data_IF_987464095348
#
_entry.id   IF_987464095348
#
_cell.length_a   1.000
_cell.length_b   1.000
_cell.length_c   1.000
_cell.angle_alpha   90.00
_cell.angle_beta   90.00
_cell.angle_gamma   90.00
#
_symmetry.space_group_name_H-M   'P 1'
#
loop_
_entity.id
_entity.type
_entity.pdbx_description
1 polymer ?
#
# COMPACT_ATOMS: atom_id res chain seq x y z
N UNK A 1 -21.17 -45.20 21.34
CA UNK A 1 -21.57 -43.67 20.79
C UNK A 1 -22.10 -44.37 19.26
N UNK A 2 -23.57 -43.82 19.15
CA UNK A 2 -24.50 -44.09 17.82
C UNK A 2 -23.99 -43.53 16.72
N UNK A 3 -23.63 -43.65 15.39
CA UNK A 3 -23.35 -43.28 14.38
C UNK A 3 -24.24 -42.23 13.99
N UNK A 4 -25.08 -41.92 14.61
CA UNK A 4 -26.34 -40.50 14.15
C UNK A 4 -25.55 -39.20 14.82
N UNK A 5 -24.80 -39.77 16.02
CA UNK A 5 -24.13 -38.51 16.81
C UNK A 5 -22.87 -38.17 16.46
N UNK A 6 -22.13 -39.41 15.66
CA UNK A 6 -21.06 -39.01 15.21
C UNK A 6 -21.24 -37.87 13.69
N UNK A 7 -22.41 -38.13 12.98
CA UNK A 7 -22.88 -36.66 11.67
C UNK A 7 -23.37 -35.81 12.46
N UNK A 8 -23.83 -35.44 13.62
CA UNK A 8 -24.34 -34.07 14.13
C UNK A 8 -23.03 -33.37 14.93
N UNK A 9 -21.96 -34.13 15.00
CA UNK A 9 -20.87 -33.49 15.56
C UNK A 9 -19.67 -33.57 14.17
N UNK A 10 -19.76 -33.51 13.47
CA UNK A 10 -19.18 -33.53 12.64
C UNK A 10 -19.88 -32.26 11.68
N UNK A 11 -20.81 -32.10 11.87
CA UNK A 11 -21.57 -30.86 10.91
C UNK A 11 -21.11 -29.53 11.80
N UNK A 12 -21.32 -29.17 13.07
CA UNK A 12 -21.23 -28.58 14.16
C UNK A 12 -19.54 -28.35 14.13
N UNK A 13 -18.71 -29.25 14.07
CA UNK A 13 -17.01 -28.78 13.33
C UNK A 13 -16.99 -28.44 12.46
N UNK A 14 -17.21 -28.25 11.56
CA UNK A 14 -17.49 -28.16 10.25
C UNK A 14 -17.73 -26.05 10.38
N UNK A 15 -19.02 -26.11 10.54
CA UNK A 15 -19.37 -24.38 11.27
C UNK A 15 -18.38 -23.63 12.32
N UNK A 16 -17.75 -24.73 13.51
CA UNK A 16 -17.05 -23.69 14.13
C UNK A 16 -15.42 -23.26 13.24
N UNK A 17 -15.12 -24.58 12.36
CA UNK A 17 -14.03 -24.67 11.46
C UNK A 17 -14.31 -23.52 10.35
N UNK A 18 -15.18 -23.19 10.01
CA UNK A 18 -15.28 -22.14 8.81
C UNK A 18 -15.40 -21.09 9.62
N UNK A 19 -16.50 -20.83 10.35
CA UNK A 19 -16.08 -19.82 11.51
C UNK A 19 -14.55 -18.97 11.71
N UNK A 20 -13.90 -20.18 12.15
CA UNK A 20 -12.77 -19.72 12.49
C UNK A 20 -11.72 -18.93 10.68
N UNK A 21 -12.03 -19.75 10.41
CA UNK A 21 -11.06 -19.55 8.39
C UNK A 21 -11.67 -18.24 8.47
N UNK A 22 -12.50 -17.63 8.52
CA UNK A 22 -13.22 -16.58 8.37
C UNK A 22 -12.87 -15.39 9.37
N UNK A 23 -12.76 -16.05 10.62
CA UNK A 23 -11.92 -15.14 11.18
C UNK A 23 -10.45 -14.74 10.97
N UNK A 24 -10.02 -15.55 10.73
CA UNK A 24 -8.35 -15.77 10.45
C UNK A 24 -8.15 -14.81 8.82
N UNK A 25 -9.00 -14.83 7.90
CA UNK A 25 -9.37 -14.52 6.70
C UNK A 25 -9.45 -13.12 6.91
N UNK A 26 -10.26 -12.69 7.92
CA UNK A 26 -10.62 -11.27 8.15
C UNK A 26 -9.34 -10.48 8.87
N UNK A 27 -8.81 -11.17 9.53
CA UNK A 27 -7.31 -10.38 10.63
C UNK A 27 -6.35 -10.29 9.10
N UNK A 28 -6.58 -11.65 8.69
CA UNK A 28 -4.97 -11.63 7.42
C UNK A 28 -5.43 -10.27 6.17
N UNK A 29 -6.73 -10.11 6.49
CA UNK A 29 -6.92 -9.21 5.17
C UNK A 29 -6.90 -7.71 5.86
N UNK A 30 -7.02 -7.50 6.60
CA UNK A 30 -7.06 -6.17 7.90
C UNK A 30 -5.47 -6.24 7.82
N UNK A 31 -4.96 -6.64 8.16
CA UNK A 31 -3.34 -6.65 8.52
C UNK A 31 -2.77 -6.39 7.27
N UNK A 32 -3.13 -6.64 5.89
CA UNK A 32 -2.30 -6.52 4.77
C UNK A 32 -2.83 -5.03 4.11
N UNK A 33 -4.02 -4.54 4.76
CA UNK A 33 -4.34 -3.40 4.14
C UNK A 33 -3.84 -1.76 5.45
N UNK A 34 -3.66 -2.74 6.57
CA UNK A 34 -2.85 -1.43 7.99
C UNK A 34 -1.56 -1.41 7.25
N UNK A 35 -0.83 -2.57 7.09
CA UNK A 35 0.56 -2.81 6.33
C UNK A 35 0.88 -2.02 5.83
N UNK A 36 -0.49 -1.80 4.19
CA UNK A 36 0.16 -1.43 3.16
C UNK A 36 -0.02 0.39 3.30
N UNK A 37 -1.02 0.44 4.15
CA UNK A 37 -1.39 2.29 4.57
C UNK A 37 0.28 2.83 5.52
N UNK A 38 0.25 2.09 5.81
CA UNK A 38 1.64 2.59 6.82
C UNK A 38 3.36 2.63 5.84
N UNK A 39 3.33 1.47 5.25
CA UNK A 39 4.28 1.20 3.70
C UNK A 39 3.99 2.90 2.70
N UNK A 40 2.94 3.13 2.75
CA UNK A 40 2.69 4.58 1.53
C UNK A 40 2.36 5.63 2.59
N UNK A 41 2.43 5.55 3.98
CA UNK A 41 2.83 6.89 5.25
C UNK A 41 4.36 6.84 5.39
N UNK A 42 4.83 5.83 5.33
CA UNK A 42 6.58 5.89 5.55
C UNK A 42 7.09 6.18 4.14
N UNK A 43 6.90 6.03 2.62
CA UNK A 43 7.27 6.50 1.61
C UNK A 43 6.84 8.17 1.61
N UNK A 44 5.59 8.39 1.73
CA UNK A 44 5.22 9.81 1.75
C UNK A 44 6.10 11.09 2.31
N UNK A 45 6.37 9.92 3.85
CA UNK A 45 7.08 10.82 5.06
C UNK A 45 8.56 11.00 4.73
N UNK A 46 9.26 10.20 3.66
CA UNK A 46 10.57 9.99 3.70
C UNK A 46 10.78 10.81 2.27
N UNK A 47 9.68 11.01 1.58
CA UNK A 47 9.90 12.01 0.31
C UNK A 47 9.60 13.35 0.67
N UNK A 48 8.96 13.57 1.67
CA UNK A 48 8.95 14.98 2.46
C UNK A 48 10.36 15.23 2.82
N UNK A 49 10.50 14.22 3.99
CA UNK A 49 12.06 14.89 4.52
C UNK A 49 12.78 14.82 3.50
N UNK A 50 13.01 14.45 2.00
CA UNK A 50 13.97 15.00 0.95
C UNK A 50 14.10 15.92 0.64
N UNK A 51 12.84 17.03 1.17
CA UNK A 51 13.45 18.03 0.87
C UNK A 51 14.34 19.09 1.48
N UNK A 52 14.79 18.45 2.55
CA UNK A 52 15.95 19.15 3.42
C UNK A 52 16.94 18.82 3.06
N UNK A 53 17.53 18.14 1.46
CA UNK A 53 18.72 17.65 0.80
C UNK A 53 18.28 18.80 -0.52
N UNK A 54 17.28 19.63 -0.32
CA UNK A 54 17.45 20.86 -1.84
C UNK A 54 17.06 21.98 -0.92
N UNK A 55 17.95 22.87 -0.11
CA UNK A 55 17.60 24.21 0.33
C UNK A 55 17.25 25.02 -0.55
N UNK A 56 18.02 24.93 -1.84
CA UNK A 56 17.56 25.85 -2.89
C UNK A 56 16.10 26.13 -3.46
N UNK A 57 15.31 24.55 -3.30
CA UNK A 57 14.06 24.88 -3.51
C UNK A 57 13.08 25.89 -3.42
N UNK A 58 13.00 26.35 -2.13
CA UNK A 58 12.17 27.94 -2.23
C UNK A 58 13.06 29.23 -3.37
N UNK A 59 13.65 28.50 -4.39
CA UNK A 59 13.77 29.80 -5.09
C UNK A 59 14.10 29.07 -6.92
N UNK A 60 14.07 28.22 -6.50
CA UNK A 60 14.25 26.67 -7.36
C UNK A 60 12.97 27.15 -8.81
N UNK A 61 13.08 27.34 -10.04
CA UNK A 61 12.30 27.79 -10.88
C UNK A 61 12.83 26.81 -12.00
N UNK A 62 11.50 26.52 -12.98
CA UNK A 62 11.56 26.25 -14.35
C UNK A 62 12.40 24.45 -14.15
N UNK A 63 13.27 24.18 -15.03
CA UNK A 63 13.58 22.86 -14.89
C UNK A 63 14.45 22.21 -13.56
N UNK A 64 15.49 23.32 -12.68
CA UNK A 64 15.59 22.86 -11.69
C UNK A 64 14.62 22.41 -10.51
N UNK A 65 13.56 23.11 -10.54
CA UNK A 65 12.26 22.55 -9.96
C UNK A 65 11.65 21.02 -10.53
N UNK A 66 11.61 21.12 -11.46
CA UNK A 66 11.55 19.97 -12.24
C UNK A 66 12.37 18.24 -11.72
N UNK A 67 13.72 18.89 -11.60
CA UNK A 67 14.81 17.67 -11.25
C UNK A 67 14.54 17.62 -10.11
N UNK A 68 14.62 18.40 -9.26
CA UNK A 68 14.61 18.03 -7.49
C UNK A 68 13.09 17.69 -7.44
N UNK A 69 12.30 18.03 -7.85
CA UNK A 69 10.79 16.88 -7.61
C UNK A 69 10.66 15.52 -8.49
N UNK A 70 11.89 15.21 -9.63
CA UNK A 70 11.78 13.98 -9.74
C UNK A 70 13.07 12.88 -8.73
N UNK A 71 13.93 13.81 -8.32
CA UNK A 71 14.82 12.87 -7.10
C UNK A 71 14.08 12.88 -5.76
N UNK A 72 12.95 13.54 -5.24
CA UNK A 72 11.78 13.20 -4.39
C UNK A 72 11.42 11.98 -4.61
N UNK A 73 10.73 12.33 -6.03
CA UNK A 73 9.47 10.87 -6.36
C UNK A 73 10.37 9.71 -6.01
N UNK A 74 12.09 10.27 -6.73
CA UNK A 74 13.05 8.58 -6.80
C UNK A 74 13.11 8.16 -5.22
N UNK A 75 13.44 8.66 -4.41
CA UNK A 75 13.39 8.78 -2.97
C UNK A 75 12.37 7.78 -2.16
N UNK A 76 11.13 8.27 -2.87
CA UNK A 76 9.49 7.97 -2.83
C UNK A 76 9.19 6.17 -3.06
N UNK A 77 9.72 6.13 -4.57
CA UNK A 77 9.83 4.81 -5.23
C UNK A 77 11.10 3.67 -4.66
N UNK A 78 12.37 4.26 -4.23
CA UNK A 78 13.36 3.66 -3.29
C UNK A 78 12.63 3.02 -2.12
N UNK A 79 11.54 4.00 -1.02
CA UNK A 79 11.35 3.21 0.09
C UNK A 79 9.93 2.61 -0.06
N UNK A 80 9.20 2.53 -1.49
CA UNK A 80 8.15 1.29 -1.81
C UNK A 80 8.72 0.51 -1.72
N UNK A 81 9.35 0.65 -3.02
CA UNK A 81 10.63 -0.76 -3.76
C UNK A 81 10.90 -1.97 -2.44
N UNK A 82 11.27 -1.47 -1.39
CA UNK A 82 12.06 -2.35 -0.14
C UNK A 82 11.00 -2.68 0.69
N UNK A 83 9.10 -2.69 0.38
CA UNK A 83 8.05 -3.07 1.10
C UNK A 83 8.02 -4.42 0.34
N UNK A 84 6.90 -5.25 1.58
CA UNK A 84 6.02 -5.88 0.48
C UNK A 84 5.00 -6.16 -0.02
N UNK A 85 4.48 -5.00 -0.32
CA UNK A 85 3.74 -4.65 -1.41
C UNK A 85 3.30 -5.27 -2.75
N UNK A 86 4.94 -5.10 -3.32
CA UNK A 86 5.25 -5.84 -4.29
C UNK A 86 5.12 -7.38 -4.52
N UNK A 87 4.11 -7.78 -5.66
CA UNK A 87 3.80 -9.27 -5.47
C UNK A 87 5.00 -10.02 -5.70
N UNK A 88 5.05 -11.27 -5.29
CA UNK A 88 6.04 -11.80 -5.37
C UNK A 88 6.84 -12.39 -7.10
N UNK A 89 5.50 -12.32 -7.45
CA UNK A 89 6.17 -12.63 -8.98
C UNK A 89 6.57 -11.59 -9.93
N UNK A 90 6.61 -10.07 -9.28
CA UNK A 90 7.34 -8.89 -9.48
C UNK A 90 8.39 -8.53 -8.82
N UNK A 91 8.92 -9.48 -7.79
CA UNK A 91 9.87 -9.34 -7.31
C UNK A 91 11.44 -9.62 -7.04
N UNK A 92 11.66 -10.06 -7.89
CA UNK A 92 13.17 -10.72 -8.40
C UNK A 92 14.33 -9.99 -8.31
N UNK A 93 13.82 -8.67 -9.06
CA UNK A 93 14.42 -7.42 -9.10
C UNK A 93 14.25 -6.18 -8.77
N UNK A 94 15.32 -5.38 -8.56
CA UNK A 94 14.77 -4.04 -8.35
C UNK A 94 14.12 -3.31 -9.84
N UNK A 95 14.69 -3.51 -10.39
CA UNK A 95 13.81 -2.91 -11.33
C UNK A 95 12.53 -3.63 -11.96
N UNK A 96 12.44 -5.01 -11.78
CA UNK A 96 10.82 -5.54 -12.02
C UNK A 96 9.98 -4.79 -10.71
N UNK A 97 10.62 -4.80 -9.40
CA UNK A 97 9.47 -4.11 -8.66
C UNK A 97 9.64 -2.81 -8.97
N UNK A 98 10.21 -1.89 -9.16
CA UNK A 98 9.68 -0.25 -9.70
C UNK A 98 9.28 -0.29 -10.75
N UNK A 99 9.31 -1.28 -11.79
CA UNK A 99 8.35 -0.94 -12.79
C UNK A 99 6.65 -1.39 -12.40
N UNK A 100 6.81 -2.38 -11.39
CA UNK A 100 5.34 -2.73 -11.21
C UNK A 100 4.59 -1.72 -10.48
N UNK A 101 5.97 -0.97 -9.69
CA UNK A 101 4.85 0.03 -8.37
C UNK A 101 4.62 1.61 -9.24
N UNK A 102 5.50 1.99 -10.25
CA UNK A 102 5.13 3.07 -11.57
C UNK A 102 3.69 2.65 -12.01
N UNK A 103 3.48 1.37 -12.47
CA UNK A 103 2.31 0.86 -12.92
C UNK A 103 1.29 0.86 -12.36
N UNK A 104 1.11 0.78 -11.00
CA UNK A 104 0.40 0.36 -10.06
C UNK A 104 0.12 1.24 -9.03
N UNK A 105 0.91 2.65 -8.87
CA UNK A 105 0.40 3.33 -7.87
C UNK A 105 1.06 4.95 -8.54
N UNK A 106 0.26 5.78 -7.87
CA UNK A 106 0.33 7.19 -8.44
C UNK A 106 1.57 8.34 -7.28
N UNK A 107 2.37 8.38 -7.34
CA UNK A 107 3.30 9.60 -6.59
C UNK A 107 3.35 11.25 -7.23
N UNK A 108 2.56 11.80 -6.40
CA UNK A 108 2.57 13.38 -6.80
C UNK A 108 3.06 14.01 -5.73
N UNK A 109 3.78 14.90 -6.61
CA UNK A 109 4.79 16.05 -5.46
C UNK A 109 4.80 17.59 -6.08
N UNK A 110 3.66 17.99 -5.09
CA UNK A 110 3.09 19.31 -5.38
C UNK A 110 3.81 20.36 -4.21
N UNK A 111 4.33 21.37 -4.81
CA UNK A 111 4.79 22.71 -3.73
C UNK A 111 3.52 23.84 -4.45
N UNK A 112 2.76 23.90 -3.38
CA UNK A 112 1.58 25.13 -3.47
C UNK A 112 2.27 26.80 -3.18
N UNK A 113 3.20 26.63 -2.32
CA UNK A 113 3.83 27.81 -2.50
C UNK A 113 5.25 27.53 -1.18
N UNK A 114 4.79 27.32 0.16
CA UNK A 114 6.18 27.78 0.64
C UNK A 114 5.81 25.91 1.61
N UNK A 115 5.29 25.32 1.20
CA UNK A 115 4.88 23.88 1.24
C UNK A 115 5.46 22.88 0.14
N UNK A 116 6.21 21.81 0.47
CA UNK A 116 6.05 20.35 -0.29
C UNK A 116 5.31 19.74 0.29
N UNK A 117 4.24 19.45 -0.77
CA UNK A 117 3.15 18.00 -0.53
C UNK A 117 3.85 16.81 -1.11
N UNK A 118 3.92 15.77 -0.48
CA UNK A 118 4.33 13.97 -0.79
C UNK A 118 2.70 13.30 -0.78
N UNK A 119 2.25 13.40 -1.53
CA UNK A 119 0.65 12.00 -1.98
C UNK A 119 1.31 10.86 -2.75
N UNK A 120 1.08 10.08 -2.14
CA UNK A 120 1.39 8.41 -2.44
C UNK A 120 -0.13 7.65 -2.50
N UNK A 121 -0.57 7.64 -4.24
CA UNK A 121 -1.88 6.45 -3.59
C UNK A 121 -1.72 5.03 -4.40
N UNK A 122 -2.60 4.47 -3.90
CA UNK A 122 -2.62 2.58 -4.20
C UNK A 122 -3.45 2.20 -4.67
N UNK A 123 -4.67 2.06 -5.66
CA UNK A 123 -5.78 1.31 -6.40
C UNK A 123 -5.98 -0.06 -5.83
N UNK A 124 -6.36 -0.22 -4.97
CA UNK A 124 -6.08 -1.24 -3.12
C UNK A 124 -7.06 -2.20 -3.98
N UNK A 125 -8.01 -2.10 -4.98
CA UNK A 125 -8.68 -3.02 -5.80
C UNK A 125 -8.40 -3.70 -6.54
N UNK A 126 -7.42 -2.92 -7.81
CA UNK A 126 -6.40 -3.28 -8.62
C UNK A 126 -5.09 -4.19 -8.06
N UNK A 127 -4.27 -3.99 -6.78
CA UNK A 127 -3.41 -4.71 -6.66
C UNK A 127 -3.41 -5.85 -5.55
N UNK A 128 -5.11 -6.52 -5.18
CA UNK A 128 -4.68 -7.44 -3.89
C UNK A 128 -4.07 -8.35 -3.74
N UNK A 129 -3.40 -8.26 -2.75
CA UNK A 129 -2.01 -9.36 -2.35
C UNK A 129 -3.12 -10.70 -1.81
N UNK A 130 -4.25 -10.82 -1.77
CA UNK A 130 -4.80 -12.03 -0.95
C UNK A 130 -5.85 -11.90 -2.07
N UNK A 131 -6.04 -13.61 -2.54
CA UNK A 131 -6.37 -13.97 -3.53
C UNK A 131 -8.62 -13.91 -2.71
N UNK A 132 -9.07 -13.04 -4.05
CA UNK A 132 -10.81 -13.10 -3.58
C UNK A 132 -11.44 -14.44 -3.49
N UNK A 133 -12.18 -13.94 -2.51
CA UNK A 133 -13.06 -15.52 -1.78
C UNK A 133 -14.29 -15.43 -2.31
N UNK A 134 -15.24 -16.02 -3.24
CA UNK A 134 -16.24 -15.87 -3.75
C UNK A 134 -17.72 -15.74 -2.47
N UNK A 135 -17.35 -15.99 -1.48
CA UNK A 135 -18.14 -15.62 -0.60
C UNK A 135 -18.37 -14.56 0.12
N UNK A 136 -17.25 -14.17 -0.08
CA UNK A 136 -17.14 -12.63 0.93
C UNK A 136 -16.67 -11.24 0.17
N UNK A 137 -17.56 -10.69 -0.48
CA UNK A 137 -17.24 -9.13 -1.29
C UNK A 137 -16.96 -8.40 -0.60
N UNK A 138 -15.42 -8.24 -0.37
CA UNK A 138 -14.71 -7.06 1.07
C UNK A 138 -15.17 -5.82 -0.21
N UNK A 139 -15.02 -5.95 -0.82
CA UNK A 139 -15.22 -4.60 -2.11
C UNK A 139 -15.69 -3.14 -0.92
N UNK A 140 -16.89 -4.46 -0.10
CA UNK A 140 -17.75 -2.54 0.37
C UNK A 140 -17.07 -2.45 1.73
N UNK A 141 -16.23 -3.28 2.38
CA UNK A 141 -15.67 -2.78 3.29
C UNK A 141 -14.48 -2.19 3.34
N UNK A 142 -13.83 -2.28 2.14
CA UNK A 142 -12.30 -1.77 2.56
C UNK A 142 -12.02 -0.47 1.19
N UNK A 143 -11.58 0.57 1.50
CA UNK A 143 -11.58 1.54 0.65
C UNK A 143 -11.07 1.32 -0.71
N UNK A 144 -11.39 1.55 -1.44
CA UNK A 144 -10.56 1.17 -3.18
C UNK A 144 -9.71 1.89 -3.43
N UNK A 145 -9.12 2.74 -2.90
CA UNK A 145 -7.75 3.34 -2.77
C UNK A 145 -7.58 3.97 -1.77
N UNK A 146 -6.39 3.56 -1.20
CA UNK A 146 -5.54 3.90 -0.08
C UNK A 146 -4.61 4.79 -0.84
N UNK A 147 -4.70 6.19 0.20
CA UNK A 147 -3.64 7.03 0.18
C UNK A 147 -3.04 7.34 1.50
N UNK A 148 -1.88 8.18 1.00
CA UNK A 148 -0.87 9.34 2.50
C UNK A 148 -0.54 10.12 1.57
N UNK A 149 -0.59 11.19 2.85
CA UNK A 149 0.08 12.58 2.08
C UNK A 149 0.71 12.83 3.53
N UNK A 150 2.08 13.53 3.02
CA UNK A 150 3.31 14.55 3.89
C UNK A 150 3.14 15.34 3.55
N UNK A 151 3.75 15.90 4.40
CA UNK A 151 3.81 17.93 4.29
C UNK A 151 4.83 18.14 4.65
N UNK A 152 5.82 18.80 4.21
CA UNK A 152 6.91 19.44 4.91
C UNK A 152 7.14 20.83 4.71
N UNK A 153 7.67 21.95 5.07
CA UNK A 153 8.01 23.42 4.86
C UNK A 153 8.79 23.50 4.17
N UNK A 154 9.14 24.08 3.06
CA UNK A 154 10.44 25.00 2.47
C UNK A 154 11.31 26.04 3.24
#
# INVERSE_FOLDING_TARGET
>A
MNRRQRGVAAIEFAFVLMGLLLAFYGIATFGIVLYTQQALSRAAADGARAVQMFPQLRTATGPELATAKAQIETVVWDSLSGSIIVPLAHSDTPAKRRAWLAQTMTVNVAMPSTTLTVTVSYPYTAGRLLPWVPLFDTSQWLPGTLTSRAIAAL
#
